data_IF_219759900945
#
_entry.id   IF_219759900945
#
_cell.length_a   1.000
_cell.length_b   1.000
_cell.length_c   1.000
_cell.angle_alpha   90.00
_cell.angle_beta   90.00
_cell.angle_gamma   90.00
#
_symmetry.space_group_name_H-M   'P 1'
#
loop_
_entity.id
_entity.type
_entity.pdbx_description
1 polymer ?
#
# COMPACT_ATOMS: atom_id res chain seq x y z
N UNK A 1 -26.86 -20.57 15.98
CA UNK A 1 -26.44 -18.24 16.35
C UNK A 1 -25.40 -18.30 16.06
N UNK A 2 -23.95 -19.82 16.80
CA UNK A 2 -22.51 -18.86 16.92
C UNK A 2 -22.06 -18.55 15.58
N UNK A 3 -22.34 -19.22 14.46
CA UNK A 3 -21.68 -19.14 13.25
C UNK A 3 -22.24 -17.80 12.89
N UNK A 4 -23.26 -17.61 12.55
CA UNK A 4 -23.78 -16.02 12.32
C UNK A 4 -23.14 -15.22 13.00
N UNK A 5 -22.60 -14.96 14.60
CA UNK A 5 -22.05 -14.09 15.26
C UNK A 5 -21.03 -13.91 15.23
N UNK A 6 -20.27 -14.69 14.22
CA UNK A 6 -18.38 -15.05 14.11
C UNK A 6 -18.69 -14.62 12.30
N UNK A 7 -19.80 -14.72 11.76
CA UNK A 7 -19.49 -14.03 10.30
C UNK A 7 -19.93 -12.47 10.54
N UNK A 8 -20.96 -12.40 10.83
CA UNK A 8 -20.70 -10.72 11.27
C UNK A 8 -19.80 -10.00 11.40
N UNK A 9 -19.07 -10.80 12.87
CA UNK A 9 -17.71 -10.10 13.51
C UNK A 9 -16.56 -10.00 12.60
N UNK A 10 -16.73 -10.73 11.79
CA UNK A 10 -15.72 -11.19 10.49
C UNK A 10 -15.69 -10.18 9.29
N UNK A 11 -17.30 -10.04 9.10
CA UNK A 11 -17.47 -9.16 7.95
C UNK A 11 -16.84 -7.63 7.66
N UNK A 12 -16.45 -6.72 8.96
CA UNK A 12 -15.73 -5.83 8.63
C UNK A 12 -14.13 -5.96 8.17
N UNK A 13 -13.68 -7.10 8.49
CA UNK A 13 -12.03 -7.42 8.34
C UNK A 13 -12.01 -8.03 7.05
N UNK A 14 -13.27 -8.92 6.46
CA UNK A 14 -13.11 -9.77 4.93
C UNK A 14 -13.34 -8.64 4.11
N UNK A 15 -14.28 -7.08 3.99
CA UNK A 15 -14.71 -6.07 3.55
C UNK A 15 -12.97 -5.26 3.25
N UNK A 16 -12.25 -5.55 4.31
CA UNK A 16 -10.60 -4.75 4.08
C UNK A 16 -9.93 -5.52 3.20
N UNK A 17 -9.75 -6.74 3.38
CA UNK A 17 -9.23 -7.63 2.46
C UNK A 17 -9.74 -7.61 1.17
N UNK A 18 -10.60 -7.97 0.76
CA UNK A 18 -11.66 -7.53 -0.45
C UNK A 18 -11.28 -6.73 -1.08
N UNK A 19 -11.49 -5.14 -0.35
CA UNK A 19 -11.31 -3.64 -0.95
C UNK A 19 -9.90 -3.79 -1.33
N UNK A 20 -8.24 -4.13 -0.71
CA UNK A 20 -7.18 -4.20 -1.00
C UNK A 20 -6.88 -5.17 -1.85
N UNK A 21 -7.55 -6.20 -1.79
CA UNK A 21 -7.13 -6.93 -2.95
C UNK A 21 -7.83 -6.59 -4.25
N UNK A 22 -8.80 -6.19 -4.42
CA UNK A 22 -9.51 -5.82 -6.16
C UNK A 22 -9.01 -4.55 -6.32
N UNK A 23 -8.20 -3.25 -5.81
CA UNK A 23 -7.47 -2.62 -6.22
C UNK A 23 -5.81 -3.10 -6.76
N UNK A 24 -5.63 -3.50 -5.78
CA UNK A 24 -4.27 -4.37 -5.93
C UNK A 24 -4.47 -5.18 -7.30
N UNK A 25 -5.06 -6.17 -7.22
CA UNK A 25 -5.56 -6.69 -8.55
C UNK A 25 -5.72 -6.07 -10.28
N UNK A 26 -7.13 -5.16 -9.65
CA UNK A 26 -7.21 -4.00 -10.71
C UNK A 26 -5.92 -3.24 -11.35
N UNK A 27 -4.54 -3.03 -9.99
CA UNK A 27 -3.58 -2.25 -10.82
C UNK A 27 -2.80 -3.27 -11.15
N UNK A 28 -2.31 -4.27 -11.28
CA UNK A 28 -1.49 -5.82 -11.67
C UNK A 28 -2.10 -5.74 -13.10
N UNK A 29 -3.74 -6.14 -13.31
CA UNK A 29 -4.11 -6.23 -14.19
C UNK A 29 -3.78 -5.05 -15.76
N UNK A 30 -4.30 -3.84 -15.08
CA UNK A 30 -3.55 -2.98 -16.20
C UNK A 30 -2.48 -2.36 -16.14
N UNK A 31 -1.27 -3.05 -15.82
CA UNK A 31 -0.22 -2.92 -15.99
C UNK A 31 0.35 -3.94 -17.06
N UNK A 32 -0.40 -4.98 -16.58
CA UNK A 32 0.10 -6.40 -17.60
C UNK A 32 -1.06 -5.71 -19.10
N UNK A 33 -1.48 -5.33 -19.26
CA UNK A 33 -2.54 -4.95 -20.19
C UNK A 33 -1.32 -3.48 -21.32
N UNK A 34 -0.98 -2.78 -20.04
CA UNK A 34 0.05 -1.71 -20.71
C UNK A 34 0.98 -2.31 -21.45
N UNK A 35 1.82 -3.32 -20.81
CA UNK A 35 2.94 -4.30 -20.99
C UNK A 35 2.63 -4.56 -22.68
N UNK A 36 1.73 -5.41 -22.25
CA UNK A 36 1.21 -6.80 -23.63
C UNK A 36 0.79 -6.10 -24.71
N UNK A 37 0.56 -4.58 -24.68
CA UNK A 37 0.29 -3.32 -26.04
C UNK A 37 1.72 -2.95 -26.17
N UNK A 38 2.61 -2.40 -25.64
CA UNK A 38 3.93 -2.54 -25.55
C UNK A 38 4.80 -3.45 -26.59
N UNK A 39 4.10 -4.48 -26.24
CA UNK A 39 5.17 -5.85 -26.68
C UNK A 39 4.75 -6.44 -28.62
N UNK A 40 3.08 -5.84 -28.21
CA UNK A 40 2.73 -5.99 -29.91
C UNK A 40 3.08 -4.97 -30.59
N UNK A 41 3.37 -3.52 -30.03
CA UNK A 41 3.70 -2.65 -31.03
C UNK A 41 5.41 -2.64 -31.38
N UNK A 42 6.08 -3.32 -30.31
CA UNK A 42 7.62 -4.21 -30.70
C UNK A 42 7.24 -4.56 -32.17
N UNK A 43 6.63 -6.03 -31.77
CA UNK A 43 6.44 -6.85 -32.67
C UNK A 43 5.97 -6.02 -34.05
N UNK A 44 5.44 -5.09 -34.05
CA UNK A 44 4.46 -4.66 -35.25
C UNK A 44 5.81 -3.89 -35.92
N UNK A 45 6.94 -3.87 -35.65
CA UNK A 45 8.07 -3.63 -35.82
C UNK A 45 8.11 -2.15 -35.81
N UNK A 46 7.36 -1.06 -34.51
CA UNK A 46 7.10 0.54 -34.07
C UNK A 46 8.23 -0.06 -33.10
N UNK A 47 9.30 1.45 -33.81
CA UNK A 47 10.74 1.95 -32.98
C UNK A 47 9.86 2.36 -31.64
N UNK A 48 9.72 1.49 -30.46
CA UNK A 48 9.31 2.70 -29.09
C UNK A 48 10.24 3.57 -28.83
N UNK A 49 10.57 4.61 -28.75
CA UNK A 49 11.27 5.34 -28.33
C UNK A 49 11.26 5.91 -26.58
N UNK A 50 12.47 5.73 -25.94
CA UNK A 50 12.28 5.70 -24.73
C UNK A 50 11.16 6.72 -23.30
N UNK A 51 11.15 7.46 -24.65
CA UNK A 51 10.04 9.07 -24.39
C UNK A 51 8.67 8.37 -24.52
N UNK A 52 8.13 7.91 -25.52
CA UNK A 52 7.06 7.10 -25.21
C UNK A 52 6.47 6.17 -24.20
N UNK A 53 7.78 5.45 -24.38
CA UNK A 53 7.44 4.08 -23.03
C UNK A 53 7.03 4.66 -22.12
N UNK A 54 7.58 6.02 -21.44
CA UNK A 54 7.74 6.41 -20.09
C UNK A 54 6.14 7.01 -20.75
N UNK A 55 5.69 7.59 -21.20
CA UNK A 55 4.59 8.38 -21.50
C UNK A 55 3.32 7.48 -21.68
N UNK A 56 3.26 5.79 -22.05
CA UNK A 56 2.18 4.71 -21.31
C UNK A 56 2.41 4.57 -20.04
N UNK A 57 2.53 5.37 -18.96
CA UNK A 57 2.86 5.17 -17.75
C UNK A 57 2.93 4.31 -17.08
N UNK A 58 4.54 3.90 -17.83
CA UNK A 58 5.62 3.25 -16.76
C UNK A 58 5.91 3.95 -15.84
N UNK A 59 5.81 4.01 -14.56
CA UNK A 59 6.49 4.54 -13.62
C UNK A 59 7.90 4.74 -13.92
N UNK A 60 8.31 6.05 -13.53
CA UNK A 60 9.86 6.48 -13.30
C UNK A 60 10.16 5.80 -11.82
N UNK A 61 11.22 5.69 -12.34
CA UNK A 61 12.14 5.24 -11.34
C UNK A 61 11.89 5.55 -9.88
N UNK A 62 11.21 4.90 -8.72
CA UNK A 62 11.01 5.56 -7.43
C UNK A 62 10.35 6.67 -7.55
N UNK A 63 8.64 6.30 -7.41
CA UNK A 63 8.04 8.32 -7.29
C UNK A 63 8.38 8.34 -5.40
N UNK A 64 9.32 9.24 -5.25
CA UNK A 64 9.27 9.30 -3.75
C UNK A 64 7.70 9.82 -2.90
N UNK A 65 6.94 10.15 -4.05
CA UNK A 65 5.43 10.76 -3.44
C UNK A 65 4.75 9.26 -3.19
N UNK A 66 5.14 8.45 -4.15
CA UNK A 66 4.60 6.94 -3.79
C UNK A 66 4.85 6.36 -2.38
N UNK A 67 5.63 6.44 -1.93
CA UNK A 67 6.65 6.20 -0.80
C UNK A 67 6.26 6.63 0.19
N UNK A 68 6.37 7.94 0.17
CA UNK A 68 5.46 8.76 1.50
C UNK A 68 4.07 8.56 1.42
N UNK A 69 3.29 8.62 0.77
CA UNK A 69 2.13 7.94 0.34
C UNK A 69 1.64 6.82 1.27
N UNK A 70 2.60 5.69 1.09
CA UNK A 70 2.24 4.21 1.15
C UNK A 70 3.03 3.62 2.84
N UNK A 71 3.81 5.02 3.06
CA UNK A 71 4.11 4.96 4.79
C UNK A 71 3.19 5.63 5.55
N UNK A 72 2.85 6.78 5.07
CA UNK A 72 1.42 7.17 5.68
C UNK A 72 0.52 6.40 6.14
N UNK A 73 0.18 5.79 5.25
CA UNK A 73 -1.22 4.52 5.21
C UNK A 73 -0.87 3.63 6.36
N UNK A 74 0.26 3.16 6.11
CA UNK A 74 0.59 2.10 6.88
C UNK A 74 0.77 2.47 8.57
N UNK A 75 1.00 4.07 8.94
CA UNK A 75 1.16 4.65 10.05
C UNK A 75 -0.09 4.82 10.08
N UNK A 76 -1.33 4.89 9.72
CA UNK A 76 -2.58 4.86 9.71
C UNK A 76 -2.58 3.89 10.40
N UNK A 77 -2.65 2.93 9.54
CA UNK A 77 -3.09 1.44 10.32
C UNK A 77 -2.47 0.66 11.45
N UNK A 78 -1.00 1.22 11.35
CA UNK A 78 -0.52 1.08 12.70
C UNK A 78 -1.10 1.86 14.08
N UNK A 79 -1.46 3.36 14.13
CA UNK A 79 -2.16 3.75 14.77
C UNK A 79 -3.94 3.30 15.02
N UNK A 80 -4.22 2.61 13.80
CA UNK A 80 -6.00 2.55 14.15
C UNK A 80 -5.47 0.81 14.91
N UNK A 81 -4.60 0.16 14.92
CA UNK A 81 -4.64 -1.32 15.42
C UNK A 81 -4.56 -0.96 17.26
N UNK A 82 -3.07 -0.15 17.63
CA UNK A 82 -3.01 0.30 18.96
C UNK A 82 -4.59 0.86 19.02
N UNK A 83 -5.07 1.31 18.93
CA UNK A 83 -5.99 1.90 19.29
C UNK A 83 -7.66 1.27 19.10
N UNK A 84 -7.23 0.16 18.59
CA UNK A 84 -8.35 -0.85 18.81
C UNK A 84 -8.04 -1.62 19.90
N UNK A 85 -6.65 -2.02 20.46
CA UNK A 85 -5.84 -2.69 21.52
C UNK A 85 -6.37 -1.90 22.83
N UNK A 86 -6.65 -0.33 22.66
CA UNK A 86 -6.64 0.39 23.80
C UNK A 86 -7.97 0.03 23.90
N UNK A 87 -9.61 0.36 23.32
CA UNK A 87 -10.53 0.56 23.14
C UNK A 87 -10.90 -0.77 23.61
N UNK A 88 -10.32 -1.82 23.27
CA UNK A 88 -11.14 -3.51 24.08
C UNK A 88 -10.38 -3.87 24.81
N UNK A 89 -9.24 -3.36 25.91
CA UNK A 89 -8.77 -4.15 26.98
C UNK A 89 -9.57 -4.77 27.82
N UNK A 90 -10.37 -3.72 28.30
CA UNK A 90 -12.01 -3.98 29.02
C UNK A 90 -12.36 -5.11 29.08
N UNK A 91 -12.45 -5.77 27.59
CA UNK A 91 -13.31 -6.67 27.25
C UNK A 91 -12.54 -7.89 26.87
N UNK A 92 -11.24 -8.13 26.44
CA UNK A 92 -10.59 -8.84 25.93
C UNK A 92 -8.96 -9.30 27.21
N UNK A 93 -9.28 -8.56 28.36
CA UNK A 93 -8.55 -8.68 29.69
C UNK A 93 -7.14 -8.54 29.63
N UNK A 94 -6.47 -8.37 30.45
CA UNK A 94 -5.05 -7.44 30.58
C UNK A 94 -3.93 -7.75 29.92
N UNK A 95 -3.40 -7.02 28.93
CA UNK A 95 -2.19 -7.99 28.16
C UNK A 95 -2.76 -7.60 26.67
N UNK A 96 -4.36 -7.52 26.43
CA UNK A 96 -4.42 -7.76 25.34
C UNK A 96 -3.86 -6.11 24.16
N UNK A 97 -3.56 -5.33 24.57
CA UNK A 97 -3.28 -3.64 24.41
C UNK A 97 -1.18 -4.43 23.86
N UNK A 98 -0.97 -5.03 24.50
CA UNK A 98 0.50 -5.32 24.50
C UNK A 98 0.60 -6.06 23.33
N UNK A 99 -0.26 -7.07 22.95
CA UNK A 99 -0.24 -8.10 21.83
C UNK A 99 -1.09 -6.63 20.91
N UNK A 100 -1.81 -6.19 20.85
CA UNK A 100 -2.21 -5.16 19.86
C UNK A 100 -0.86 -4.37 19.49
N UNK A 101 0.10 -3.74 20.23
CA UNK A 101 1.06 -3.54 20.02
C UNK A 101 2.16 -4.00 19.57
N UNK A 102 2.46 -5.05 19.79
CA UNK A 102 3.04 -6.07 18.82
C UNK A 102 2.55 -6.02 17.42
N UNK A 103 1.75 -6.20 17.57
CA UNK A 103 0.89 -6.34 16.20
C UNK A 103 1.04 -5.23 15.19
N UNK A 104 0.96 -3.73 15.90
CA UNK A 104 1.01 -2.67 14.97
C UNK A 104 2.19 -2.38 14.95
N UNK A 105 3.58 -2.54 15.72
CA UNK A 105 5.02 -2.73 15.41
C UNK A 105 5.22 -2.95 13.71
N UNK A 106 3.95 -3.64 13.08
CA UNK A 106 4.58 -4.30 11.69
C UNK A 106 4.63 -3.54 11.16
N UNK A 107 3.62 -2.49 10.17
CA UNK A 107 2.95 -2.12 9.57
C UNK A 107 3.26 -0.36 10.04
N UNK A 108 3.73 -0.41 11.41
CA UNK A 108 4.40 1.27 12.16
C UNK A 108 5.54 1.42 11.46
N UNK A 109 6.49 0.52 11.47
CA UNK A 109 8.22 0.24 11.37
C UNK A 109 7.89 0.06 9.73
N UNK A 110 7.12 -0.64 8.80
CA UNK A 110 7.27 -0.77 7.35
C UNK A 110 6.56 1.46 6.81
N UNK A 111 5.92 1.71 7.67
CA UNK A 111 5.13 3.19 7.28
C UNK A 111 6.41 3.63 7.74
N UNK A 112 7.31 4.21 8.70
CA UNK A 112 8.38 4.67 9.18
C UNK A 112 9.37 4.54 8.05
N UNK A 113 10.23 3.41 7.43
CA UNK A 113 10.99 3.63 6.62
C UNK A 113 10.54 4.35 5.13
N UNK A 114 9.18 3.75 4.59
CA UNK A 114 8.25 4.34 3.42
C UNK A 114 8.36 5.83 3.64
N UNK A 115 8.21 6.11 5.28
CA UNK A 115 7.94 8.01 5.31
C UNK A 115 9.51 8.47 4.77
N UNK A 116 10.01 7.89 5.19
CA UNK A 116 11.95 8.07 5.17
C UNK A 116 12.13 8.13 3.87
N UNK A 117 12.20 7.35 3.01
CA UNK A 117 12.19 7.23 1.43
C UNK A 117 11.69 8.12 0.92
N UNK A 118 10.33 8.48 1.00
CA UNK A 118 9.74 9.60 0.71
C UNK A 118 10.41 10.87 0.90
N UNK A 119 10.62 10.80 1.77
CA UNK A 119 11.28 12.54 2.26
C UNK A 119 12.55 12.57 1.67
N UNK A 120 13.56 11.45 2.06
CA UNK A 120 14.59 11.61 0.88
C UNK A 120 14.75 11.68 -0.40
N UNK A 121 13.80 11.10 -1.25
CA UNK A 121 13.35 11.10 -2.54
C UNK A 121 12.82 12.44 -2.66
N UNK A 122 12.14 12.93 -2.14
CA UNK A 122 11.59 14.93 -2.51
C UNK A 122 12.62 15.67 -2.05
N UNK A 123 14.22 15.50 -1.14
CA UNK A 123 14.95 16.39 -1.58
C UNK A 123 15.72 16.46 -2.23
N UNK A 124 16.10 14.94 -2.69
CA UNK A 124 17.02 14.91 -4.44
C UNK A 124 15.88 15.73 -5.56
N UNK A 125 15.08 15.14 -5.54
CA UNK A 125 13.95 16.02 -6.74
C UNK A 125 14.08 17.62 -7.02
N UNK A 126 14.03 17.83 -5.77
CA UNK A 126 14.11 19.21 -5.58
C UNK A 126 15.92 20.08 -5.36
N UNK A 127 16.82 19.40 -5.15
CA UNK A 127 17.91 19.66 -5.41
C UNK A 127 18.49 19.63 -6.90
N UNK A 128 17.92 18.81 -7.82
CA UNK A 128 18.39 18.48 -9.28
C UNK A 128 17.68 19.34 -10.25
N UNK A 129 16.56 19.97 -9.85
CA UNK A 129 15.73 21.01 -10.55
C UNK A 129 16.17 22.66 -9.91
N UNK A 130 17.10 22.68 -9.28
CA UNK A 130 17.68 24.27 -9.27
C UNK A 130 18.81 24.54 -9.44
#
# INVERSE_FOLDING_TARGET
MEIAVMLVAMSPFLMVVAIVWIAFNANTQRRKATLSTIEEAIRGGQQMTPETIKALGMPAKSNANGDLKSGMILMAVAAAILFLGWATESFWGDGFLAIMTAVASFPGFIGLVLIGFGLMGRKKEQENAA
#
